data_IF_295063131420
#
_entry.id   IF_295063131420
#
_cell.length_a   1.000
_cell.length_b   1.000
_cell.length_c   1.000
_cell.angle_alpha   90.00
_cell.angle_beta   90.00
_cell.angle_gamma   90.00
#
_symmetry.space_group_name_H-M   'P 1'
#
loop_
_entity.id
_entity.type
_entity.pdbx_description
1 polymer ?
#
# COMPACT_ATOMS: atom_id res chain seq x y z
N UNK A 1 1.14 5.49 5.24
CA UNK A 1 2.77 4.84 4.89
C UNK A 1 3.44 6.17 5.46
N UNK A 2 4.48 5.64 6.31
CA UNK A 2 5.64 6.66 6.63
C UNK A 2 6.61 6.58 5.97
N UNK A 3 7.52 7.58 5.87
CA UNK A 3 8.72 7.52 4.28
C UNK A 3 9.78 6.85 5.35
N UNK A 4 9.81 6.88 6.77
CA UNK A 4 11.01 6.22 7.68
C UNK A 4 10.74 4.55 7.51
N UNK A 5 10.00 3.53 6.80
CA UNK A 5 9.95 2.60 7.13
C UNK A 5 11.07 1.82 5.84
N UNK A 6 11.63 0.39 5.81
CA UNK A 6 12.46 -0.17 4.74
C UNK A 6 11.91 -0.35 3.73
N UNK A 7 12.79 0.01 2.59
CA UNK A 7 11.74 0.25 1.25
C UNK A 7 11.46 -1.02 0.75
N UNK A 8 11.75 -2.31 0.84
CA UNK A 8 11.41 -3.85 0.85
C UNK A 8 9.78 -3.94 1.52
N UNK A 9 10.03 -3.58 2.76
CA UNK A 9 8.68 -3.43 3.21
C UNK A 9 7.34 -2.70 2.78
N UNK A 10 7.93 -1.34 2.54
CA UNK A 10 6.64 -0.68 1.77
C UNK A 10 6.61 -1.12 0.60
N UNK A 11 7.40 -1.71 -0.56
CA UNK A 11 6.95 -2.10 -1.04
C UNK A 11 6.45 -3.41 -1.46
N UNK A 12 6.57 -4.32 -0.68
CA UNK A 12 5.43 -5.70 -0.47
C UNK A 12 4.17 -5.17 -0.01
N UNK A 13 4.03 -3.95 1.11
CA UNK A 13 2.93 -3.79 1.51
C UNK A 13 1.56 -2.97 0.60
N UNK A 14 2.73 -2.54 -0.20
CA UNK A 14 1.73 -1.62 -1.59
C UNK A 14 1.34 -2.77 -2.56
N UNK A 15 2.47 -3.56 -2.75
CA UNK A 15 1.45 -4.81 -3.90
C UNK A 15 0.58 -5.47 -2.73
N UNK A 16 0.58 -5.65 -1.76
CA UNK A 16 -0.37 -6.76 -0.96
C UNK A 16 -1.51 -5.74 -0.65
N UNK A 17 -1.29 -4.59 -0.34
CA UNK A 17 -2.92 -3.87 -0.17
C UNK A 17 -3.78 -3.22 -1.58
N UNK A 18 -2.89 -3.24 -2.82
CA UNK A 18 -3.08 -2.73 -4.14
C UNK A 18 -3.85 -4.33 -4.72
N UNK A 19 -3.56 -5.53 -4.02
CA UNK A 19 -4.44 -6.74 -4.40
C UNK A 19 -5.27 -6.95 -3.29
N UNK A 20 -5.01 -6.90 -2.01
CA UNK A 20 -6.39 -6.90 -0.82
C UNK A 20 -7.36 -5.99 -1.18
N UNK A 21 -7.57 -4.94 -1.97
CA UNK A 21 -8.16 -3.93 -1.93
C UNK A 21 -9.77 -4.63 -3.31
N UNK A 22 -8.98 -5.38 -3.96
CA UNK A 22 -9.52 -6.24 -4.90
C UNK A 22 -10.40 -7.25 -4.27
N UNK A 23 -9.96 -7.85 -2.76
CA UNK A 23 -10.96 -9.02 -2.42
C UNK A 23 -11.37 -8.94 -1.39
N UNK A 24 -11.02 -7.89 -0.29
CA UNK A 24 -12.09 -7.29 0.62
C UNK A 24 -12.52 -6.81 0.25
N UNK A 25 -13.70 -6.44 1.28
CA UNK A 25 -15.00 -5.63 0.69
C UNK A 25 -14.60 -4.40 1.70
N UNK A 26 -14.07 -4.84 2.82
CA UNK A 26 -14.16 -3.37 3.67
C UNK A 26 -12.60 -2.30 3.02
N UNK A 27 -11.19 -3.11 2.46
CA UNK A 27 -10.39 -2.65 2.16
C UNK A 27 -10.58 -2.13 0.25
N UNK A 28 -11.86 -2.65 0.18
CA UNK A 28 -12.29 -1.92 -1.24
C UNK A 28 -13.09 -0.72 -1.14
N UNK A 29 -14.10 -0.81 0.11
CA UNK A 29 -14.66 0.52 0.56
C UNK A 29 -13.49 1.92 0.80
N UNK A 30 -12.56 1.77 1.44
CA UNK A 30 -11.31 2.63 2.07
C UNK A 30 -11.03 2.99 0.27
N UNK A 31 -10.69 2.00 -0.39
CA UNK A 31 -9.92 2.23 -1.83
C UNK A 31 -11.07 3.47 -2.18
N UNK A 32 -12.39 3.12 -2.45
CA UNK A 32 -13.17 3.64 -3.44
C UNK A 32 -13.54 4.91 -2.79
N UNK A 33 -13.59 5.47 -1.68
CA UNK A 33 -14.03 6.52 -1.15
C UNK A 33 -12.73 7.33 -1.30
N UNK A 34 -11.30 7.15 -1.06
CA UNK A 34 -10.22 7.48 -1.40
C UNK A 34 -10.26 8.01 -3.19
N UNK A 35 -11.04 7.29 -3.70
CA UNK A 35 -11.10 7.72 -5.31
C UNK A 35 -12.25 8.52 -5.70
N UNK A 36 -13.11 7.99 -5.19
CA UNK A 36 -14.56 8.44 -6.06
C UNK A 36 -14.74 10.40 -4.98
N UNK A 37 -14.83 9.51 -4.01
CA UNK A 37 -15.67 10.64 -2.65
C UNK A 37 -14.30 11.45 -2.72
N UNK A 38 -12.96 11.23 -2.21
CA UNK A 38 -12.27 12.32 -1.89
C UNK A 38 -11.30 13.07 -3.27
N UNK A 39 -11.17 12.14 -4.36
CA UNK A 39 -10.53 12.73 -5.15
C UNK A 39 -9.05 12.35 -5.76
N UNK A 40 -8.53 11.61 -4.56
CA UNK A 40 -7.07 11.07 -4.26
C UNK A 40 -6.72 10.20 -5.30
N UNK A 41 -5.58 10.75 -5.71
CA UNK A 41 -4.64 9.41 -7.10
C UNK A 41 -4.59 8.22 -6.09
N UNK A 42 -4.78 7.12 -6.90
CA UNK A 42 -4.38 5.84 -7.06
C UNK A 42 -3.02 5.45 -5.88
N UNK A 43 -2.10 6.34 -6.19
CA UNK A 43 -1.37 6.12 -5.34
C UNK A 43 -1.07 6.18 -3.84
N UNK A 44 -2.12 7.24 -3.41
CA UNK A 44 -1.98 7.69 -2.25
C UNK A 44 -3.47 6.99 -1.68
N UNK A 45 -4.38 6.30 -2.68
CA UNK A 45 -5.57 5.50 -1.93
C UNK A 45 -5.22 4.19 -1.97
N UNK A 46 -4.19 3.72 -2.67
CA UNK A 46 -3.58 2.60 -1.96
C UNK A 46 -2.86 2.59 -0.69
N UNK A 47 -1.91 3.78 -0.87
CA UNK A 47 -1.31 3.80 0.54
C UNK A 47 -2.12 3.88 2.14
N UNK A 48 -3.72 4.46 1.59
CA UNK A 48 -4.51 4.27 2.69
C UNK A 48 -5.12 2.89 3.07
N UNK A 49 -5.19 1.92 1.98
CA UNK A 49 -5.69 0.58 2.46
C UNK A 49 -4.53 0.07 2.98
N UNK A 50 -3.10 0.30 2.97
CA UNK A 50 -2.11 -0.52 3.66
C UNK A 50 -2.04 0.21 4.87
N UNK A 51 -2.24 1.10 5.13
CA UNK A 51 -2.67 1.70 6.73
C UNK A 51 -3.53 1.14 6.76
N UNK A 52 -4.82 1.00 6.32
CA UNK A 52 -5.86 -0.25 6.66
C UNK A 52 -5.54 -1.75 7.01
N UNK A 53 -4.35 -1.98 6.31
CA UNK A 53 -4.28 -3.58 6.40
C UNK A 53 -3.34 -3.57 7.31
N UNK A 54 -2.50 -2.80 7.77
CA UNK A 54 -1.46 -3.50 8.45
C UNK A 54 -1.86 -3.68 10.39
N UNK A 55 -2.98 -3.12 10.85
CA UNK A 55 -3.49 -3.65 12.06
C UNK A 55 -3.88 -4.83 11.63
N UNK A 56 -4.30 -5.31 10.79
CA UNK A 56 -4.93 -6.91 10.33
C UNK A 56 -3.70 -7.87 10.46
N UNK A 57 -2.62 -7.48 9.45
CA UNK A 57 -1.78 -8.43 9.62
C UNK A 57 -0.90 -8.54 11.47
N UNK A 58 -0.70 -7.67 11.86
CA UNK A 58 -0.35 -8.06 13.31
C UNK A 58 -1.21 -7.86 14.47
N UNK A 59 -2.49 -7.86 13.91
CA UNK A 59 -3.34 -8.68 14.77
C UNK A 59 -3.42 -10.94 13.81
N UNK A 60 -3.50 -10.84 12.72
CA UNK A 60 -3.32 -12.21 12.87
C UNK A 60 -1.71 -12.95 12.87
N UNK A 61 -0.71 -11.92 12.88
CA UNK A 61 0.64 -12.55 13.53
C UNK A 61 0.83 -12.59 15.18
N UNK A 62 0.24 -12.03 15.72
CA UNK A 62 0.62 -11.84 16.90
C UNK A 62 -1.02 -13.49 17.69
N UNK A 63 -2.27 -13.54 17.18
CA UNK A 63 -3.18 -14.28 17.21
C UNK A 63 -2.30 -15.66 16.64
N UNK A 64 -1.69 -15.52 16.36
CA UNK A 64 -1.60 -17.19 15.45
C UNK A 64 -2.20 -17.73 14.50
N UNK A 65 -3.19 -16.96 13.91
CA UNK A 65 -3.91 -17.34 12.73
C UNK A 65 -4.11 -17.38 11.91
N UNK A 66 -5.07 -17.35 11.00
CA UNK A 66 -5.78 -17.42 9.60
C UNK A 66 -6.11 -16.16 9.49
N UNK A 67 -5.80 -15.36 8.36
CA UNK A 67 -6.37 -14.34 7.66
C UNK A 67 -7.63 -14.40 7.38
N UNK A 68 -8.81 -14.19 7.24
CA UNK A 68 -10.56 -14.97 7.42
C UNK A 68 -10.80 -12.98 6.72
N UNK A 69 -11.26 -12.96 5.21
CA UNK A 69 -12.26 -12.19 4.66
C UNK A 69 -13.74 -12.01 5.57
N UNK A 70 -14.44 -10.46 5.49
CA UNK A 70 -15.20 -10.12 5.70
C UNK A 70 -16.18 -9.52 5.25
N UNK A 71 -17.05 -9.17 5.08
CA UNK A 71 -18.55 -8.40 4.27
C UNK A 71 -18.45 -7.09 4.78
N UNK A 72 -19.46 -6.33 4.74
CA UNK A 72 -19.17 -5.06 5.15
C UNK A 72 -20.07 -4.68 7.00
N UNK A 73 -20.85 -6.04 7.03
CA UNK A 73 -21.94 -6.43 8.02
C UNK A 73 -21.08 -7.47 8.79
N UNK A 74 -20.11 -7.59 8.98
CA UNK A 74 -18.90 -8.64 10.01
C UNK A 74 -19.21 -10.41 9.81
N UNK A 75 -19.72 -10.74 8.97
CA UNK A 75 -19.60 -11.65 8.39
C UNK A 75 -18.70 -12.38 8.05
N UNK A 76 -17.80 -13.64 8.20
CA UNK A 76 -16.84 -14.22 7.19
C UNK A 76 -17.18 -14.48 6.17
N UNK A 77 -16.68 -14.42 4.73
CA UNK A 77 -16.68 -14.65 3.88
C UNK A 77 -15.33 -15.20 2.68
N UNK A 78 -15.69 -16.14 1.88
CA UNK A 78 -14.65 -16.51 0.87
C UNK A 78 -14.23 -15.49 -0.05
N UNK A 79 -13.09 -16.03 -0.72
CA UNK A 79 -12.22 -15.29 -1.12
C UNK A 79 -13.10 -14.66 -2.36
N UNK A 80 -14.10 -15.86 -3.09
CA UNK A 80 -14.63 -15.42 -4.29
C UNK A 80 -15.95 -14.56 -4.39
N UNK A 81 -16.21 -14.80 -3.14
CA UNK A 81 -17.53 -13.70 -2.96
C UNK A 81 -16.71 -12.46 -2.51
N UNK A 82 -16.09 -12.23 -1.48
CA UNK A 82 -15.33 -10.87 -1.57
C UNK A 82 -15.12 -10.02 -2.58
N UNK A 83 -14.56 -11.19 -4.08
CA UNK A 83 -14.19 -10.64 -5.50
C UNK A 83 -15.62 -10.08 -5.70
N UNK A 84 -16.74 -10.52 -5.83
CA UNK A 84 -18.11 -10.19 -5.87
C UNK A 84 -18.80 -8.78 -5.46
N UNK A 85 -18.06 -9.08 -4.69
CA UNK A 85 -18.75 -7.71 -4.13
C UNK A 85 -18.12 -6.72 -4.07
N UNK A 86 -16.85 -6.67 -4.02
CA UNK A 86 -16.16 -5.54 -4.40
C UNK A 86 -16.22 -5.03 -6.16
N UNK A 87 -16.15 -6.16 -7.21
CA UNK A 87 -16.64 -5.40 -8.59
C UNK A 87 -17.59 -4.80 -8.36
N UNK A 88 -18.91 -5.20 -7.87
CA UNK A 88 -20.25 -5.05 -8.16
C UNK A 88 -20.80 -3.76 -7.21
N UNK A 89 -20.24 -3.46 -5.58
CA UNK A 89 -20.37 -2.13 -5.26
C UNK A 89 -18.83 -1.27 -4.96
N UNK A 90 -18.18 -1.37 -5.34
CA UNK A 90 -16.51 -0.80 -5.16
C UNK A 90 -15.92 -0.61 -6.54
N UNK A 91 -17.00 -0.79 -7.87
CA UNK A 91 -16.37 -0.19 -8.84
C UNK A 91 -16.15 1.15 -9.06
N UNK A 92 -14.20 1.44 -9.12
CA UNK A 92 -14.09 3.03 -9.54
C UNK A 92 -14.27 3.10 -11.13
N UNK A 93 -15.19 4.04 -11.51
CA UNK A 93 -15.28 4.73 -12.45
C UNK A 93 -14.29 4.47 -13.46
N UNK A 94 -14.40 4.32 -14.90
CA UNK A 94 -12.91 4.43 -15.86
C UNK A 94 -12.84 6.31 -16.12
N UNK A 95 -13.64 6.97 -15.47
CA UNK A 95 -13.31 8.70 -16.22
C UNK A 95 -13.11 8.94 -14.73
N UNK A 96 -13.49 8.91 -13.46
CA UNK A 96 -12.22 9.01 -11.75
C UNK A 96 -11.06 8.32 -12.43
N UNK A 97 -10.65 7.30 -12.41
CA UNK A 97 -9.42 7.05 -13.05
C UNK A 97 -8.67 8.03 -14.29
N UNK A 98 -9.49 8.62 -15.18
CA UNK A 98 -8.43 9.14 -16.19
C UNK A 98 -8.75 10.92 -15.60
N UNK A 99 -9.41 10.98 -15.08
CA UNK A 99 -9.38 12.22 -14.50
C UNK A 99 -8.10 12.27 -13.46
N UNK A 100 -7.95 11.79 -12.64
CA UNK A 100 -7.22 11.36 -11.73
C UNK A 100 -5.34 10.79 -11.72
N UNK A 101 -5.29 10.38 -13.49
CA UNK A 101 -4.34 9.68 -13.97
C UNK A 101 -3.53 11.37 -14.00
N UNK A 102 -2.01 10.92 -13.18
CA UNK A 102 -1.34 12.12 -13.74
C UNK A 102 -0.17 12.10 -14.74
N UNK A 103 -0.70 11.04 -15.59
CA UNK A 103 -0.52 11.24 -17.41
C UNK A 103 -0.90 12.60 -18.05
N UNK A 104 -1.91 13.30 -17.73
CA UNK A 104 -2.03 14.48 -18.23
C UNK A 104 -1.67 15.81 -18.07
N UNK A 105 -1.27 15.52 -16.31
CA UNK A 105 -0.40 16.69 -15.71
C UNK A 105 1.38 16.62 -15.93
N UNK A 106 1.63 16.00 -16.43
CA UNK A 106 3.53 16.25 -16.83
C UNK A 106 3.98 15.19 -18.52
N UNK A 107 3.96 15.85 -19.73
CA UNK A 107 5.17 15.36 -20.27
C UNK A 107 6.21 15.02 -19.41
N UNK A 108 6.69 13.84 -19.59
CA UNK A 108 7.59 13.11 -18.76
C UNK A 108 9.24 14.14 -19.36
N UNK A 109 9.28 14.91 -18.68
CA UNK A 109 10.98 15.39 -18.95
C UNK A 109 11.64 14.76 -18.93
N UNK A 110 12.08 13.36 -19.75
CA UNK A 110 13.23 12.94 -19.36
C UNK A 110 14.60 12.99 -18.81
N UNK A 111 14.97 14.32 -18.88
CA UNK A 111 16.03 15.02 -18.93
C UNK A 111 16.20 15.11 -17.19
N UNK A 112 17.27 14.29 -16.83
CA UNK A 112 17.59 14.13 -14.96
C UNK A 112 17.26 13.14 -14.42
N UNK A 113 16.16 12.06 -14.73
CA UNK A 113 16.55 11.16 -14.01
C UNK A 113 18.04 10.25 -14.31
N UNK A 114 18.77 9.99 -13.21
CA UNK A 114 19.48 9.00 -12.90
C UNK A 114 18.66 7.42 -12.87
N UNK A 115 18.67 6.72 -14.08
CA UNK A 115 18.02 5.24 -14.13
C UNK A 115 18.41 4.76 -12.57
N UNK A 116 18.31 4.43 -11.30
CA UNK A 116 18.88 3.53 -10.40
C UNK A 116 19.38 1.90 -11.01
N UNK A 117 20.88 2.21 -11.40
CA UNK A 117 21.06 0.80 -11.71
C UNK A 117 21.27 -0.29 -10.84
N UNK A 118 20.24 -1.25 -10.92
CA UNK A 118 20.19 -2.56 -10.01
C UNK A 118 20.56 -3.55 -11.32
N UNK A 119 21.86 -3.95 -10.99
CA UNK A 119 22.14 -5.03 -11.71
C UNK A 119 21.64 -6.58 -11.51
N UNK A 120 21.29 -7.35 -11.85
CA UNK A 120 20.77 -8.69 -11.57
C UNK A 120 22.25 -9.12 -11.16
N UNK A 121 21.90 -9.69 -9.62
CA UNK A 121 23.11 -10.73 -9.06
C UNK A 121 24.01 -9.48 -8.42
N UNK A 122 23.90 -8.44 -8.20
CA UNK A 122 24.62 -7.13 -7.04
C UNK A 122 23.94 -8.26 -5.49
N UNK A 123 24.64 -7.88 -4.99
CA UNK A 123 24.75 -7.83 -3.58
C UNK A 123 23.91 -6.85 -2.33
N UNK A 124 23.20 -7.20 -2.16
CA UNK A 124 22.11 -6.15 -1.35
C UNK A 124 23.50 -5.08 -0.33
N UNK A 125 23.22 -4.24 -0.45
CA UNK A 125 24.32 -2.92 0.45
C UNK A 125 23.57 -3.50 1.89
N UNK A 126 24.88 -4.30 2.48
CA UNK A 126 25.06 -4.41 3.51
C UNK A 126 25.35 -2.99 4.41
N UNK A 127 23.99 -2.63 5.13
CA UNK A 127 24.24 -1.36 5.37
C UNK A 127 24.58 -1.77 7.42
N UNK A 128 25.79 -1.60 7.21
CA UNK A 128 26.79 -1.76 8.41
C UNK A 128 26.19 -0.73 9.30
N UNK A 129 25.47 -1.58 10.43
CA UNK A 129 25.16 -0.38 11.83
C UNK A 129 26.17 -0.22 12.35
N UNK A 130 26.93 1.08 12.19
CA UNK A 130 28.21 1.33 13.01
C UNK A 130 27.83 1.41 14.15
N UNK A 131 27.99 0.27 14.87
CA UNK A 131 27.71 0.44 16.64
C UNK A 131 28.32 1.95 17.31
N UNK A 132 29.62 2.37 17.02
CA UNK A 132 30.23 2.84 17.56
C UNK A 132 29.75 4.72 18.04
N UNK A 133 28.52 4.79 17.45
CA UNK A 133 28.24 6.05 17.89
C UNK A 133 27.45 6.32 19.50
N UNK A 134 28.60 6.19 20.44
CA UNK A 134 28.05 6.69 21.76
C UNK A 134 27.10 8.31 21.28
N UNK A 135 26.09 8.25 21.85
CA UNK A 135 25.39 9.45 22.20
C UNK A 135 25.72 10.53 23.31
N UNK A 136 26.69 11.15 23.43
CA UNK A 136 27.01 11.70 24.34
C UNK A 136 25.92 12.53 24.56
N UNK A 137 25.31 12.63 24.89
CA UNK A 137 24.16 13.99 25.94
C UNK A 137 25.14 14.52 26.58
N UNK A 138 25.50 15.68 26.33
CA UNK A 138 25.72 16.97 26.66
C UNK A 138 24.74 17.81 27.18
N UNK A 139 24.23 17.92 28.50
CA UNK A 139 22.86 18.77 28.80
C UNK A 139 24.16 20.09 29.64
N UNK A 140 23.42 21.64 28.71
CA UNK A 140 23.83 22.88 29.30
C UNK A 140 22.59 23.21 29.41
#
# INVERSE_FOLDING_TARGET
MTKAGPNIAKGSLYLTANTARLIDPQLGKVYYEQMVVHGNPHTKAVCRVATALIPRILRVMKENRDYVIYDLEGNPISRKEGRKIVKEQFFVPEEVRQRLSNRKRMPLNKKGRTKPQYTRGSKAPQIRVDSSRRIVLSLN
#
